data_IF_868370725288
#
_entry.id   IF_868370725288
#
_cell.length_a   1.000
_cell.length_b   1.000
_cell.length_c   1.000
_cell.angle_alpha   90.00
_cell.angle_beta   90.00
_cell.angle_gamma   90.00
#
_symmetry.space_group_name_H-M   'P 1'
#
loop_
_entity.id
_entity.type
_entity.pdbx_description
1 polymer ?
#
# COMPACT_ATOMS: atom_id res chain seq x y z
N UNK A 1 -42.81 10.81 9.69
CA UNK A 1 -42.99 10.45 8.29
C UNK A 1 -41.95 9.07 8.24
N UNK A 2 -42.30 7.94 8.35
CA UNK A 2 -41.82 6.42 8.45
C UNK A 2 -41.23 6.84 6.69
N UNK A 3 -40.37 6.73 6.81
CA UNK A 3 -38.97 6.61 5.52
C UNK A 3 -38.46 5.00 5.90
N UNK A 4 -39.06 4.52 4.87
CA UNK A 4 -38.34 3.04 4.92
C UNK A 4 -36.59 2.88 4.56
N UNK A 5 -35.80 2.30 5.43
CA UNK A 5 -34.92 2.31 4.74
C UNK A 5 -34.09 2.44 3.88
N UNK A 6 -33.69 3.20 3.41
CA UNK A 6 -33.13 3.24 1.97
C UNK A 6 -31.78 2.25 1.66
N UNK A 7 -31.60 1.18 0.78
CA UNK A 7 -30.38 0.12 0.65
C UNK A 7 -29.19 0.80 0.27
N UNK A 8 -28.04 0.70 0.73
CA UNK A 8 -27.08 1.20 0.08
C UNK A 8 -26.52 0.71 -0.56
N UNK A 9 -26.18 1.31 -2.07
CA UNK A 9 -25.82 1.07 -3.44
C UNK A 9 -24.48 0.32 -3.07
N UNK A 10 -23.82 -0.42 -4.09
CA UNK A 10 -22.52 -1.50 -4.55
C UNK A 10 -21.61 0.28 -4.32
N UNK A 11 -20.85 0.14 -3.21
CA UNK A 11 -19.37 1.12 -2.55
C UNK A 11 -19.69 2.17 -2.58
N UNK A 12 -20.97 3.00 -1.97
CA UNK A 12 -21.84 3.69 -1.41
C UNK A 12 -21.12 3.58 0.02
N UNK A 13 -20.77 5.03 0.95
CA UNK A 13 -20.20 5.02 1.82
C UNK A 13 -21.06 6.48 2.55
N UNK A 14 -21.06 5.78 3.89
CA UNK A 14 -21.84 6.90 4.86
C UNK A 14 -20.57 7.45 5.60
N UNK A 15 -20.57 8.40 6.05
CA UNK A 15 -19.83 9.32 7.07
C UNK A 15 -21.13 9.44 8.30
N UNK A 16 -19.89 9.09 9.79
CA UNK A 16 -20.52 9.30 11.09
C UNK A 16 -19.87 10.11 12.07
N UNK A 17 -20.20 11.56 12.54
CA UNK A 17 -19.09 12.04 13.04
C UNK A 17 -19.57 12.29 14.38
N UNK A 18 -19.15 11.51 15.62
CA UNK A 18 -19.45 11.49 16.43
C UNK A 18 -18.88 12.80 17.62
N UNK A 19 -19.71 13.69 18.14
CA UNK A 19 -19.10 14.80 18.85
C UNK A 19 -19.27 14.03 20.14
N UNK A 20 -18.18 15.34 21.00
CA UNK A 20 -18.08 14.89 22.63
C UNK A 20 -19.00 14.63 23.39
N UNK A 21 -20.48 15.51 22.91
CA UNK A 21 -21.57 15.16 23.82
C UNK A 21 -22.62 14.01 23.33
N UNK A 22 -21.87 13.25 22.60
CA UNK A 22 -22.72 12.16 21.83
C UNK A 22 -23.67 12.01 20.92
N UNK A 23 -23.52 13.15 20.80
CA UNK A 23 -24.71 13.60 19.30
C UNK A 23 -23.76 13.00 18.27
N UNK A 24 -24.56 12.26 16.64
CA UNK A 24 -24.07 11.60 15.50
C UNK A 24 -24.49 12.19 14.36
N UNK A 25 -23.70 13.12 13.95
CA UNK A 25 -23.68 14.08 12.65
C UNK A 25 -23.86 12.27 11.47
N UNK A 26 -24.43 12.48 10.86
CA UNK A 26 -24.97 11.33 9.63
C UNK A 26 -24.31 12.49 8.10
N UNK A 27 -23.50 11.68 7.85
CA UNK A 27 -23.16 12.38 6.11
C UNK A 27 -23.72 11.12 4.81
N UNK A 28 -24.59 11.60 4.25
CA UNK A 28 -24.80 10.46 3.00
C UNK A 28 -23.16 10.64 1.94
N UNK A 29 -23.23 9.76 1.30
CA UNK A 29 -21.79 9.65 0.48
C UNK A 29 -21.33 10.51 0.34
N UNK A 30 -22.35 11.71 -0.86
CA UNK A 30 -21.60 12.81 -1.48
C UNK A 30 -21.17 13.68 -0.68
N UNK A 31 -22.01 13.97 0.50
CA UNK A 31 -21.80 15.18 1.57
C UNK A 31 -20.55 14.69 2.72
N UNK A 32 -20.03 13.44 2.72
CA UNK A 32 -19.13 12.78 3.06
C UNK A 32 -17.87 13.06 2.08
N UNK A 33 -18.23 13.39 0.60
CA UNK A 33 -17.10 13.34 -0.28
C UNK A 33 -16.69 14.53 -0.20
N UNK A 34 -17.62 15.63 0.02
CA UNK A 34 -17.40 17.36 -0.17
C UNK A 34 -16.93 17.82 1.14
N UNK A 35 -17.14 16.85 2.13
CA UNK A 35 -16.40 17.21 3.53
C UNK A 35 -15.31 17.05 3.68
N UNK A 36 -14.83 15.95 3.06
CA UNK A 36 -13.47 15.14 2.77
C UNK A 36 -12.44 16.31 1.82
N UNK A 37 -13.24 16.84 0.59
CA UNK A 37 -12.54 17.78 0.06
C UNK A 37 -12.39 19.03 0.87
N UNK A 38 -13.15 19.71 1.36
CA UNK A 38 -13.38 20.76 2.03
C UNK A 38 -11.63 20.64 3.02
N UNK A 39 -12.10 19.68 4.15
CA UNK A 39 -11.28 19.35 5.26
C UNK A 39 -9.66 19.32 4.65
N UNK A 40 -9.57 18.89 3.90
CA UNK A 40 -8.05 18.93 2.13
C UNK A 40 -7.57 19.57 2.63
N UNK A 41 -8.80 20.49 1.59
CA UNK A 41 -8.26 21.96 1.19
C UNK A 41 -8.16 22.95 1.99
N UNK A 42 -7.99 23.15 3.22
CA UNK A 42 -7.68 23.87 4.18
C UNK A 42 -6.16 23.47 4.66
N UNK A 43 -5.57 21.76 4.20
CA UNK A 43 -4.61 21.69 5.10
C UNK A 43 -3.53 21.26 3.54
N UNK A 44 -4.01 21.63 1.96
CA UNK A 44 -3.35 21.29 0.87
C UNK A 44 -3.89 21.96 -0.18
N UNK A 45 -3.20 22.88 -0.57
CA UNK A 45 -3.70 23.61 -2.13
C UNK A 45 -3.37 22.69 -3.31
N UNK A 46 -4.63 22.28 -3.66
CA UNK A 46 -4.57 21.09 -4.68
C UNK A 46 -4.44 21.68 -6.01
N UNK A 47 -4.26 22.83 -6.58
CA UNK A 47 -4.19 23.32 -7.73
C UNK A 47 -2.42 23.71 -7.48
N UNK A 48 -1.91 23.79 -6.80
CA UNK A 48 0.08 23.63 -5.84
C UNK A 48 0.10 21.96 -6.55
N UNK A 49 -0.58 21.39 -6.36
CA UNK A 49 -0.23 19.93 -6.50
C UNK A 49 -0.30 19.53 -7.97
N UNK A 50 -0.60 20.17 -8.71
CA UNK A 50 -0.79 19.64 -10.42
C UNK A 50 0.08 20.29 -11.10
N UNK A 51 0.62 21.91 -9.84
CA UNK A 51 1.99 22.59 -10.79
C UNK A 51 3.24 21.74 -9.84
N UNK A 52 3.10 21.01 -8.93
CA UNK A 52 4.47 20.34 -8.33
C UNK A 52 4.97 19.09 -9.07
N UNK A 53 3.47 18.37 -9.76
CA UNK A 53 3.34 17.53 -10.54
C UNK A 53 4.35 17.32 -11.61
N UNK A 54 3.45 18.65 -12.54
CA UNK A 54 4.22 19.38 -13.74
C UNK A 54 5.26 19.88 -14.00
N UNK A 55 6.12 20.63 -12.90
CA UNK A 55 7.65 20.73 -13.03
C UNK A 55 8.76 19.90 -11.94
N UNK A 56 8.38 18.94 -12.80
CA UNK A 56 9.50 17.59 -12.58
C UNK A 56 11.02 17.68 -13.22
N UNK A 57 11.43 19.21 -13.53
CA UNK A 57 12.89 19.25 -13.89
C UNK A 57 13.79 19.46 -12.37
N UNK A 58 13.13 19.35 -11.08
CA UNK A 58 13.89 19.45 -9.91
C UNK A 58 14.52 17.33 -9.38
N UNK A 59 14.01 16.24 -10.50
CA UNK A 59 13.90 15.22 -10.32
C UNK A 59 14.58 14.49 -11.48
N UNK A 60 15.46 15.20 -12.20
CA UNK A 60 16.03 14.62 -13.34
C UNK A 60 17.75 14.02 -12.58
N UNK A 61 17.33 12.76 -12.45
CA UNK A 61 18.41 11.93 -12.38
C UNK A 61 19.49 11.82 -12.99
N UNK A 62 20.81 12.26 -13.14
CA UNK A 62 21.48 12.70 -14.60
C UNK A 62 21.78 10.87 -14.73
N UNK A 63 21.26 10.51 -16.32
CA UNK A 63 21.00 8.43 -16.90
C UNK A 63 23.00 9.08 -17.35
N UNK A 64 23.62 8.08 -16.82
CA UNK A 64 24.96 7.45 -17.10
C UNK A 64 24.38 6.61 -18.52
N UNK A 65 24.62 6.55 -19.06
CA UNK A 65 24.70 5.98 -20.64
C UNK A 65 24.79 4.18 -20.05
N UNK A 66 23.79 3.50 -20.27
CA UNK A 66 23.58 2.14 -20.16
C UNK A 66 24.81 1.74 -20.54
N UNK A 67 25.77 0.87 -19.94
CA UNK A 67 25.98 -0.50 -20.18
C UNK A 67 25.80 -1.64 -20.68
N UNK A 68 26.31 -2.37 -21.37
CA UNK A 68 25.49 -3.40 -22.07
C UNK A 68 24.99 -4.76 -21.39
N UNK A 69 24.04 -5.37 -21.39
CA UNK A 69 23.22 -6.06 -20.69
C UNK A 69 23.99 -6.93 -20.51
N UNK A 70 24.20 -8.06 -19.05
CA UNK A 70 24.79 -9.24 -19.38
C UNK A 70 23.60 -10.03 -19.37
N UNK A 71 23.42 -11.04 -20.65
CA UNK A 71 22.44 -11.93 -20.18
C UNK A 71 23.24 -12.96 -19.24
N UNK A 72 21.92 -13.15 -18.21
CA UNK A 72 22.48 -13.88 -16.86
C UNK A 72 21.64 -15.39 -17.33
N UNK A 73 22.19 -16.12 -18.11
CA UNK A 73 21.79 -17.53 -18.08
C UNK A 73 21.27 -18.12 -17.26
N UNK A 74 20.70 -18.53 -17.20
CA UNK A 74 19.92 -19.63 -16.10
C UNK A 74 20.70 -20.74 -15.97
N UNK A 75 22.06 -21.13 -15.65
CA UNK A 75 22.38 -22.20 -14.93
C UNK A 75 21.60 -23.25 -13.89
N UNK A 76 22.00 -24.24 -14.03
CA UNK A 76 20.77 -24.80 -12.80
C UNK A 76 21.38 -24.50 -11.43
N UNK A 77 20.93 -23.90 -10.39
CA UNK A 77 21.22 -23.83 -9.13
C UNK A 77 22.27 -25.01 -8.65
N UNK A 78 23.43 -25.06 -8.36
CA UNK A 78 24.51 -25.85 -7.61
C UNK A 78 23.82 -25.74 -6.15
N UNK A 79 24.15 -27.39 -5.52
CA UNK A 79 23.30 -27.33 -4.35
C UNK A 79 24.59 -26.70 -3.14
N UNK A 80 25.61 -25.58 -3.76
CA UNK A 80 26.40 -24.40 -3.22
C UNK A 80 25.52 -23.83 -2.91
N UNK A 81 24.42 -23.08 -4.28
CA UNK A 81 24.44 -21.71 -4.03
C UNK A 81 22.68 -21.47 -3.41
N UNK A 82 22.90 -22.65 -3.20
CA UNK A 82 21.38 -22.86 -2.34
C UNK A 82 21.46 -22.65 -0.81
N UNK A 83 22.63 -23.38 -0.77
CA UNK A 83 23.63 -23.20 0.92
C UNK A 83 23.84 -22.00 1.15
N UNK A 84 24.20 -20.87 0.04
CA UNK A 84 24.22 -19.74 0.10
C UNK A 84 23.15 -18.95 0.16
N UNK A 85 22.13 -19.17 -0.50
CA UNK A 85 20.63 -18.43 -0.14
C UNK A 85 20.33 -18.97 1.28
N UNK A 86 20.41 -19.81 1.85
CA UNK A 86 20.58 -20.37 3.23
C UNK A 86 20.97 -19.25 4.33
N UNK A 87 22.35 -19.08 3.89
CA UNK A 87 23.05 -18.87 4.83
C UNK A 87 22.39 -17.52 4.66
N UNK A 88 22.72 -16.17 3.79
CA UNK A 88 22.15 -15.24 3.56
C UNK A 88 20.59 -14.87 4.21
N UNK A 89 20.04 -15.85 4.25
CA UNK A 89 18.44 -15.82 4.65
C UNK A 89 18.45 -15.29 6.35
N UNK A 90 19.54 -16.48 7.04
CA UNK A 90 20.08 -16.65 8.20
C UNK A 90 20.63 -14.76 8.71
N UNK A 91 21.51 -14.70 7.54
CA UNK A 91 22.13 -13.39 7.97
C UNK A 91 20.83 -12.28 8.17
N UNK A 92 19.73 -12.50 7.22
CA UNK A 92 18.94 -11.51 6.63
C UNK A 92 17.85 -11.03 8.48
N UNK A 93 17.91 -12.72 8.43
CA UNK A 93 16.85 -12.74 9.53
C UNK A 93 17.66 -12.14 11.13
N UNK A 94 18.51 -12.55 10.89
CA UNK A 94 19.58 -11.87 12.51
C UNK A 94 20.17 -10.35 12.31
N UNK A 95 20.01 -9.90 11.17
CA UNK A 95 20.24 -8.30 10.61
C UNK A 95 18.78 -8.11 11.34
N UNK A 96 17.56 -8.47 10.57
CA UNK A 96 15.96 -7.73 11.34
C UNK A 96 15.24 -7.97 12.56
N UNK A 97 16.04 -9.67 13.12
CA UNK A 97 16.15 -9.35 14.38
C UNK A 97 16.72 -8.05 15.34
N UNK A 98 18.16 -7.80 15.01
CA UNK A 98 18.76 -6.68 15.67
C UNK A 98 18.18 -5.77 15.55
N UNK A 99 17.01 -5.22 14.28
CA UNK A 99 16.95 -3.96 13.64
C UNK A 99 15.09 -4.02 14.62
N UNK A 100 14.54 -5.16 14.88
CA UNK A 100 13.65 -5.15 15.73
C UNK A 100 13.80 -5.22 17.12
N UNK A 101 14.95 -5.45 17.41
CA UNK A 101 15.31 -5.56 19.42
C UNK A 101 15.30 -3.92 19.78
N UNK A 102 15.65 -3.03 18.73
CA UNK A 102 15.14 -1.53 18.86
C UNK A 102 13.65 -1.75 19.45
N UNK A 103 13.17 -2.23 20.39
CA UNK A 103 11.86 -2.36 21.02
C UNK A 103 11.35 -0.79 21.04
N UNK A 104 12.14 0.08 21.79
CA UNK A 104 11.58 1.57 21.81
C UNK A 104 11.23 1.97 20.25
N UNK A 105 11.67 1.79 19.83
CA UNK A 105 12.00 2.59 18.42
C UNK A 105 10.64 2.17 17.54
N UNK A 106 10.60 0.48 17.49
CA UNK A 106 9.45 0.08 16.89
C UNK A 106 8.12 0.31 17.80
N UNK A 107 8.26 0.25 18.94
CA UNK A 107 7.04 0.71 19.82
C UNK A 107 6.94 2.24 19.62
N UNK A 108 7.46 3.05 19.63
CA UNK A 108 7.67 4.51 19.05
C UNK A 108 5.99 4.82 18.18
N UNK A 109 6.54 4.19 16.85
CA UNK A 109 6.33 3.67 15.68
C UNK A 109 4.81 3.19 15.46
N UNK A 110 4.10 2.78 16.87
CA UNK A 110 3.16 1.84 16.86
C UNK A 110 2.84 0.38 16.67
N UNK A 111 4.45 -0.14 16.43
CA UNK A 111 4.29 -1.64 16.39
C UNK A 111 4.19 -2.33 17.74
N UNK A 112 3.26 -3.60 17.45
CA UNK A 112 3.01 -4.42 18.43
C UNK A 112 3.73 -5.52 18.29
N UNK A 113 3.80 -6.11 19.80
CA UNK A 113 4.58 -7.81 19.74
C UNK A 113 4.14 -8.19 18.55
N UNK A 114 3.02 -8.62 18.43
CA UNK A 114 2.27 -9.37 17.54
C UNK A 114 2.14 -9.34 16.38
N UNK A 115 2.46 -8.02 15.55
CA UNK A 115 2.84 -7.33 14.04
C UNK A 115 4.36 -7.93 14.00
N UNK A 116 5.02 -7.75 14.79
CA UNK A 116 6.69 -7.84 14.70
C UNK A 116 6.50 -9.51 14.49
N UNK A 117 6.06 -10.04 15.40
CA UNK A 117 6.26 -11.85 15.13
C UNK A 117 5.46 -12.36 13.90
N UNK A 118 4.18 -11.27 13.03
CA UNK A 118 4.12 -11.92 11.82
C UNK A 118 4.74 -11.57 10.75
N UNK A 119 5.66 -10.46 10.94
CA UNK A 119 5.95 -9.82 9.77
C UNK A 119 7.93 -10.87 10.00
N UNK A 120 7.65 -11.35 10.92
CA UNK A 120 9.35 -12.41 10.93
C UNK A 120 9.05 -13.52 10.67
N UNK A 121 7.75 -13.87 10.23
CA UNK A 121 6.90 -15.28 9.98
C UNK A 121 7.20 -15.02 8.23
N UNK A 122 7.19 -13.65 7.70
CA UNK A 122 6.81 -13.36 6.05
C UNK A 122 8.25 -13.28 5.87
N UNK A 123 9.14 -13.03 6.65
CA UNK A 123 10.58 -13.14 6.30
C UNK A 123 11.44 -14.57 5.92
N UNK A 124 10.47 -15.66 6.23
CA UNK A 124 10.81 -17.37 6.04
C UNK A 124 9.98 -17.22 4.82
N UNK A 125 9.23 -16.98 3.71
CA UNK A 125 8.82 -16.24 2.42
C UNK A 125 7.29 -17.06 2.57
N UNK A 126 6.68 -16.94 3.88
CA UNK A 126 5.30 -17.62 4.04
C UNK A 126 4.46 -16.18 4.58
N UNK A 127 3.64 -16.07 3.39
CA UNK A 127 2.52 -15.16 4.51
C UNK A 127 1.61 -15.89 5.65
N UNK A 128 1.66 -15.05 6.62
CA UNK A 128 1.67 -15.79 8.62
C UNK A 128 0.10 -16.30 7.47
N UNK A 129 0.11 -17.53 8.49
CA UNK A 129 -1.38 -18.26 8.09
C UNK A 129 -2.48 -17.84 10.12
N UNK A 130 -3.31 -17.19 9.65
CA UNK A 130 -4.17 -17.01 11.00
C UNK A 130 -5.54 -17.57 10.77
N UNK A 131 -6.43 -18.32 11.65
CA UNK A 131 -7.48 -18.99 12.22
C UNK A 131 -8.84 -18.02 12.81
N UNK A 132 -9.93 -18.35 12.97
CA UNK A 132 -10.66 -17.67 13.83
C UNK A 132 -11.27 -16.08 13.42
N UNK A 133 -10.50 -15.42 11.99
CA UNK A 133 -10.91 -14.12 12.06
C UNK A 133 -10.31 -13.04 12.88
N UNK A 134 -10.95 -11.94 12.44
CA UNK A 134 -10.24 -10.66 13.61
C UNK A 134 -11.66 -10.52 14.65
N UNK A 135 -11.30 -10.25 15.72
CA UNK A 135 -11.98 -10.61 16.99
C UNK A 135 -11.72 -9.33 17.61
N UNK A 136 -10.94 -8.52 17.02
CA UNK A 136 -10.33 -6.81 17.55
C UNK A 136 -11.55 -5.95 17.69
N UNK A 137 -11.80 -4.50 17.91
CA UNK A 137 -12.53 -3.70 17.71
C UNK A 137 -12.11 -2.54 16.27
N UNK A 138 -12.74 -2.29 15.48
CA UNK A 138 -12.44 -1.69 14.40
C UNK A 138 -11.59 -0.58 15.12
N UNK A 139 -10.13 0.04 13.92
CA UNK A 139 -9.43 0.76 14.22
C UNK A 139 -10.23 1.90 15.06
N UNK A 140 -11.21 2.59 14.45
CA UNK A 140 -11.64 3.90 15.05
C UNK A 140 -12.53 3.85 16.47
N UNK A 141 -12.36 2.35 16.72
CA UNK A 141 -13.07 2.18 18.22
C UNK A 141 -11.99 1.55 19.30
N UNK A 142 -11.07 1.31 18.79
CA UNK A 142 -9.94 0.38 19.79
C UNK A 142 -9.40 1.90 20.78
N UNK A 143 -9.24 1.58 22.02
CA UNK A 143 -8.42 2.37 23.49
C UNK A 143 -7.43 2.51 23.25
N UNK A 144 -6.42 1.20 22.61
CA UNK A 144 -5.12 1.56 22.02
C UNK A 144 -4.92 1.84 20.77
N UNK A 145 -3.71 2.57 19.99
CA UNK A 145 -3.15 3.24 19.02
C UNK A 145 -3.07 2.34 18.30
N UNK A 146 -3.34 2.73 17.08
CA UNK A 146 -3.88 1.72 15.84
C UNK A 146 -2.66 2.86 14.78
N UNK A 147 -2.67 1.89 13.80
CA UNK A 147 -1.60 2.07 12.68
C UNK A 147 -2.33 2.98 11.78
N UNK A 148 -1.99 3.61 10.84
CA UNK A 148 -2.62 4.24 9.89
C UNK A 148 -3.29 3.27 9.29
N UNK A 149 -2.65 1.83 8.62
CA UNK A 149 -2.98 1.01 7.89
C UNK A 149 -4.14 0.38 8.08
N UNK A 150 -4.49 0.58 9.97
CA UNK A 150 -5.91 -0.64 10.27
C UNK A 150 -7.02 0.19 9.91
N UNK A 151 -6.44 1.36 9.86
CA UNK A 151 -8.42 2.55 9.39
C UNK A 151 -8.73 1.96 7.59
N UNK A 152 -7.43 1.67 6.97
CA UNK A 152 -7.98 1.54 5.81
C UNK A 152 -7.90 -0.30 5.25
N UNK A 153 -9.43 -0.28 4.94
CA UNK A 153 -9.68 -1.96 4.83
C UNK A 153 -9.63 -2.22 3.23
N UNK A 154 -8.89 -3.28 2.71
CA UNK A 154 -9.27 -4.13 1.29
C UNK A 154 -10.19 -3.70 0.53
N UNK A 155 -10.18 -3.46 -0.60
CA UNK A 155 -11.42 -3.58 -1.48
C UNK A 155 -11.51 -4.28 -2.23
N UNK A 156 -12.72 -5.49 -2.27
CA UNK A 156 -12.88 -6.79 -2.81
C UNK A 156 -14.10 -6.48 -3.69
N UNK A 157 -13.61 -7.09 -5.19
CA UNK A 157 -15.14 -6.93 -6.16
C UNK A 157 -15.68 -8.69 -5.73
N UNK A 158 -16.79 -8.44 -5.70
CA UNK A 158 -17.79 -8.97 -5.53
C UNK A 158 -19.10 -8.79 -6.49
N UNK A 159 -19.71 -9.86 -7.22
CA UNK A 159 -20.44 -9.86 -8.44
C UNK A 159 -20.12 -9.44 -9.48
N UNK A 160 -19.91 -8.13 -9.25
CA UNK A 160 -19.89 -7.22 -11.00
C UNK A 160 -18.51 -7.76 -11.76
N UNK A 161 -17.72 -8.03 -11.18
CA UNK A 161 -16.48 -9.03 -12.06
C UNK A 161 -15.39 -9.97 -11.08
N UNK A 162 -15.57 -10.51 -11.63
CA UNK A 162 -14.48 -12.04 -11.02
C UNK A 162 -13.08 -11.40 -10.35
N UNK A 163 -12.95 -11.86 -9.45
CA UNK A 163 -11.55 -11.84 -8.55
C UNK A 163 -10.31 -12.61 -9.79
N UNK A 164 -9.57 -12.35 -9.90
CA UNK A 164 -8.35 -12.95 -10.71
C UNK A 164 -7.17 -13.55 -9.77
N UNK A 165 -7.27 -15.03 -9.57
CA UNK A 165 -5.81 -15.95 -8.94
C UNK A 165 -4.65 -15.26 -9.25
N UNK A 166 -4.26 -14.71 -8.01
CA UNK A 166 -2.36 -14.74 -8.28
C UNK A 166 -1.51 -15.68 -8.19
N UNK A 167 -1.75 -16.74 -8.14
CA UNK A 167 -1.04 -17.61 -8.30
C UNK A 167 -1.22 -18.73 -9.65
N UNK A 168 -2.09 -18.46 -10.24
CA UNK A 168 -2.73 -19.42 -11.55
C UNK A 168 -2.54 -18.66 -12.69
N UNK A 169 -3.09 -17.29 -12.87
CA UNK A 169 -2.76 -15.90 -13.72
C UNK A 169 -1.94 -15.05 -13.59
N UNK A 170 -0.86 -15.44 -12.92
CA UNK A 170 0.29 -14.09 -12.45
C UNK A 170 0.71 -13.64 -13.64
N UNK A 171 0.53 -14.26 -14.99
CA UNK A 171 1.16 -13.75 -16.40
C UNK A 171 0.42 -12.61 -16.43
N UNK A 172 -1.02 -12.42 -16.29
CA UNK A 172 -1.68 -11.29 -16.75
C UNK A 172 -1.55 -10.33 -15.52
N UNK A 173 -0.58 -10.27 -14.38
CA UNK A 173 -0.08 -9.30 -13.44
C UNK A 173 0.80 -8.89 -13.52
N UNK A 174 1.26 -7.73 -13.30
CA UNK A 174 2.49 -6.78 -13.80
C UNK A 174 2.66 -5.72 -12.07
N UNK A 175 3.65 -5.79 -11.50
CA UNK A 175 3.87 -4.51 -10.49
C UNK A 175 5.20 -3.64 -10.55
N UNK A 176 5.20 -3.20 -12.31
CA UNK A 176 6.53 -2.63 -12.72
C UNK A 176 6.45 -1.57 -12.14
N UNK A 177 6.83 -0.22 -12.37
CA UNK A 177 6.78 1.11 -11.82
C UNK A 177 7.41 1.67 -12.72
N UNK A 178 6.84 2.72 -12.98
CA UNK A 178 7.45 3.76 -14.12
C UNK A 178 7.72 5.33 -13.54
N UNK A 179 8.62 5.63 -13.12
CA UNK A 179 9.50 7.23 -11.88
C UNK A 179 9.77 8.07 -13.12
N UNK A 180 8.83 9.05 -12.90
CA UNK A 180 9.44 10.05 -13.84
C UNK A 180 7.89 10.90 -14.22
N UNK A 181 8.25 11.71 -15.57
CA UNK A 181 7.05 12.41 -15.85
C UNK A 181 6.34 11.43 -16.56
N UNK A 182 4.91 11.90 -16.66
CA UNK A 182 4.07 11.14 -17.01
C UNK A 182 4.09 11.78 -18.40
N UNK A 183 3.86 10.34 -19.78
CA UNK A 183 3.50 11.17 -20.84
C UNK A 183 2.26 11.73 -21.06
N UNK A 184 1.79 12.46 -21.95
CA UNK A 184 1.04 13.23 -22.02
C UNK A 184 0.25 12.44 -23.65
N UNK A 185 -1.03 12.05 -22.77
CA UNK A 185 -1.78 11.20 -24.17
C UNK A 185 -2.16 12.01 -25.64
N UNK A 186 -1.92 13.83 -25.74
CA UNK A 186 -2.83 14.55 -26.60
C UNK A 186 -1.36 14.68 -27.97
N UNK A 187 -1.73 14.60 -29.27
CA UNK A 187 -1.14 15.13 -30.18
C UNK A 187 0.25 14.43 -30.63
N UNK A 188 0.32 12.62 -30.32
CA UNK A 188 1.38 12.17 -30.60
C UNK A 188 2.00 12.47 -29.42
N UNK A 189 2.04 12.41 -28.43
CA UNK A 189 2.34 12.51 -26.65
C UNK A 189 4.35 12.28 -26.76
N UNK A 190 5.18 13.74 -26.20
CA UNK A 190 6.17 13.69 -25.96
C UNK A 190 6.52 12.68 -25.17
N UNK A 191 7.47 12.14 -25.75
CA UNK A 191 8.24 10.77 -25.19
C UNK A 191 9.07 11.15 -23.91
N UNK A 192 8.86 11.00 -22.63
CA UNK A 192 9.06 11.37 -21.53
C UNK A 192 10.07 10.20 -20.85
N UNK A 193 11.30 10.91 -20.46
CA UNK A 193 12.35 10.06 -20.06
C UNK A 193 11.35 9.42 -18.45
N UNK A 194 11.78 8.04 -18.61
CA UNK A 194 10.98 7.17 -17.36
C UNK A 194 12.02 6.16 -16.86
N UNK A 195 12.48 6.25 -15.56
CA UNK A 195 12.94 4.78 -15.24
C UNK A 195 12.13 3.47 -14.61
N UNK A 196 12.21 2.62 -15.49
CA UNK A 196 11.40 1.31 -14.95
C UNK A 196 12.12 0.57 -13.69
N UNK A 197 10.86 0.36 -13.21
CA UNK A 197 11.63 -0.45 -11.72
C UNK A 197 10.61 -2.08 -12.11
N UNK A 198 11.16 -3.15 -11.88
CA UNK A 198 10.42 -4.34 -11.72
C UNK A 198 9.22 -4.59 -10.72
N UNK A 199 9.50 -3.63 -9.44
CA UNK A 199 8.76 -3.90 -8.19
C UNK A 199 8.93 -2.47 -7.52
N UNK A 200 7.84 -1.92 -6.95
CA UNK A 200 7.70 -0.63 -6.06
C UNK A 200 8.35 -0.73 -4.41
N UNK A 201 9.32 -2.12 -4.51
CA UNK A 201 9.92 -2.49 -3.46
C UNK A 201 11.43 -2.59 -3.94
#
# INVERSE_FOLDING_TARGET
MDVDPRPMSPGEKMGLLVHRDHSVEIFEHQELQQRIYDLASQRYDFHRLNEVMLNAKSFAIPVKPAEPEVVVTLENESPEDAVAYEDDKEQRILKIERALASTDALGAMGWTKEEVDNVMTMVTNKDPLSGLGYDGPLAAFSKVRRNLADYFQERVAVVTNPAIDRVREGDHFSVRVFLGRRPTLAEGGTVSQQLELKSPL
#
